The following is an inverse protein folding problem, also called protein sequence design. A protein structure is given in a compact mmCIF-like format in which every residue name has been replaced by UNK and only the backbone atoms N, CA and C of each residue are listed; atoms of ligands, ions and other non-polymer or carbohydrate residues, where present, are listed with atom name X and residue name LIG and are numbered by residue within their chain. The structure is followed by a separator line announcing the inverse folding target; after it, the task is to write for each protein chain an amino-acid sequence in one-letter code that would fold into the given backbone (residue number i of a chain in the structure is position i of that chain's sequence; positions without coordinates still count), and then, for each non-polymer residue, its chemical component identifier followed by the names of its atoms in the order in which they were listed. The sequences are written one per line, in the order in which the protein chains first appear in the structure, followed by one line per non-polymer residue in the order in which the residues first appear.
data_IF_861402398010
#
_entry.id   IF_861402398010
#
_cell.length_a   1.000
_cell.length_b   1.000
_cell.length_c   1.000
_cell.angle_alpha   90.00
_cell.angle_beta   90.00
_cell.angle_gamma   90.00
#
_symmetry.space_group_name_H-M   'P 1'
#
loop_
_entity.id
_entity.type
_entity.pdbx_description
1 polymer ?
#
# COMPACT_ATOMS: atom_id res chain seq x y z
N UNK A 1 70.39 31.17 -3.82
CA UNK A 1 69.78 30.89 -5.34
C UNK A 1 69.88 29.55 -5.13
N UNK A 2 68.81 27.99 -5.04
CA UNK A 2 68.56 27.04 -5.93
C UNK A 2 67.51 26.93 -5.08
N UNK A 3 66.59 27.13 -6.11
CA UNK A 3 65.09 26.43 -5.85
C UNK A 3 65.21 25.25 -6.80
N UNK A 4 65.17 24.15 -6.47
CA UNK A 4 64.98 22.90 -6.90
C UNK A 4 64.54 21.67 -5.98
N UNK A 5 63.62 21.24 -6.56
CA UNK A 5 62.94 19.71 -6.00
C UNK A 5 62.44 19.58 -5.05
N UNK A 6 60.72 19.47 -5.23
CA UNK A 6 60.30 18.36 -5.18
C UNK A 6 58.28 18.24 -5.06
N UNK A 7 58.40 17.46 -6.30
CA UNK A 7 56.82 17.31 -7.01
C UNK A 7 57.52 15.64 -7.29
N UNK A 8 55.92 14.41 -6.69
CA UNK A 8 55.76 13.19 -7.11
C UNK A 8 56.18 12.72 -5.93
N UNK A 9 55.93 11.78 -5.13
CA UNK A 9 55.22 10.10 -4.93
C UNK A 9 53.63 10.10 -4.47
N UNK A 10 52.84 10.10 -5.27
CA UNK A 10 51.49 9.25 -5.42
C UNK A 10 51.70 8.11 -6.17
N UNK A 11 52.00 7.02 -5.45
CA UNK A 11 51.78 5.94 -6.66
C UNK A 11 51.85 4.37 -5.79
N UNK A 12 50.84 3.10 -5.82
CA UNK A 12 51.35 2.14 -5.54
C UNK A 12 50.76 1.47 -4.15
N UNK A 13 49.71 1.64 -3.88
CA UNK A 13 49.09 -0.05 -3.55
C UNK A 13 48.01 -0.70 -3.94
N UNK A 14 47.87 -1.16 -5.10
CA UNK A 14 46.50 -2.42 -5.57
C UNK A 14 47.48 -3.75 -5.76
N UNK A 15 46.54 -4.55 -4.57
CA UNK A 15 47.02 -5.91 -4.38
C UNK A 15 45.96 -6.51 -5.10
N UNK A 16 45.56 -6.84 -5.54
CA UNK A 16 44.40 -8.49 -6.15
C UNK A 16 43.62 -8.44 -5.33
N UNK A 17 42.47 -8.33 -5.54
CA UNK A 17 41.01 -9.12 -5.80
C UNK A 17 40.84 -10.17 -6.91
N UNK A 18 41.11 -11.21 -6.95
CA UNK A 18 40.61 -12.11 -8.02
C UNK A 18 39.34 -12.39 -8.08
N UNK A 19 38.46 -12.37 -9.55
CA UNK A 19 37.51 -12.85 -9.41
C UNK A 19 36.81 -14.20 -10.28
N UNK A 20 36.04 -14.93 -9.22
CA UNK A 20 35.95 -16.00 -9.73
C UNK A 20 34.75 -16.08 -10.14
N UNK A 21 34.83 -16.46 -11.41
CA UNK A 21 33.68 -16.14 -12.40
C UNK A 21 33.36 -17.73 -12.56
N UNK A 22 31.83 -17.27 -11.62
CA UNK A 22 30.82 -18.75 -11.63
C UNK A 22 30.06 -18.10 -13.02
N UNK A 23 29.66 -18.67 -14.04
CA UNK A 23 28.96 -18.49 -15.20
C UNK A 23 27.38 -19.38 -13.92
N UNK A 24 26.75 -18.65 -14.23
CA UNK A 24 24.90 -19.08 -13.65
C UNK A 24 24.38 -18.81 -15.20
N UNK A 25 24.47 -19.00 -16.36
CA UNK A 25 23.60 -18.70 -17.41
C UNK A 25 21.93 -18.51 -16.96
N UNK A 26 21.69 -16.94 -16.71
CA UNK A 26 19.86 -17.00 -16.34
C UNK A 26 19.64 -16.66 -17.86
N UNK A 27 18.40 -17.58 -18.40
CA UNK A 27 17.92 -17.92 -19.51
C UNK A 27 17.42 -16.44 -19.86
N UNK A 28 17.62 -15.76 -20.75
CA UNK A 28 16.82 -14.41 -21.36
C UNK A 28 15.35 -14.74 -22.23
N UNK A 29 14.22 -14.21 -21.16
CA UNK A 29 13.02 -13.77 -21.99
C UNK A 29 13.20 -13.13 -22.38
N UNK A 30 13.11 -13.18 -23.91
CA UNK A 30 12.70 -12.03 -25.08
C UNK A 30 11.28 -11.70 -23.95
N UNK A 31 11.03 -10.58 -23.48
CA UNK A 31 9.84 -9.56 -23.24
C UNK A 31 9.66 -8.78 -24.42
N UNK A 32 8.12 -9.18 -25.45
CA UNK A 32 7.88 -8.46 -26.58
C UNK A 32 7.54 -7.07 -26.24
N UNK A 33 8.05 -5.78 -25.99
CA UNK A 33 7.33 -4.80 -26.01
C UNK A 33 6.18 -4.67 -26.76
N UNK A 34 4.94 -5.55 -27.24
CA UNK A 34 3.75 -4.48 -27.57
C UNK A 34 2.50 -3.74 -26.45
N UNK A 35 2.01 -2.72 -26.68
CA UNK A 35 1.52 -1.77 -25.93
C UNK A 35 0.15 -2.38 -25.03
N UNK A 36 0.71 -2.17 -23.94
CA UNK A 36 -0.91 -2.62 -22.95
C UNK A 36 -2.02 -1.49 -23.72
N UNK A 37 -2.90 -1.82 -24.43
CA UNK A 37 -4.07 -1.26 -24.79
C UNK A 37 -4.58 -1.72 -23.43
N UNK A 38 -4.49 -1.03 -21.89
CA UNK A 38 -5.51 -1.29 -20.63
C UNK A 38 -6.83 -1.02 -21.11
N UNK A 39 -7.12 -2.55 -21.39
CA UNK A 39 -8.78 -2.28 -21.76
C UNK A 39 -9.30 -1.99 -20.25
N UNK A 40 -10.08 -1.24 -19.93
CA UNK A 40 -10.51 -1.65 -18.43
C UNK A 40 -11.29 -2.88 -18.19
N UNK A 41 -10.64 -3.64 -17.52
CA UNK A 41 -11.46 -4.64 -16.98
C UNK A 41 -11.99 -4.53 -16.02
N UNK A 42 -13.11 -3.90 -16.06
CA UNK A 42 -14.60 -3.67 -15.22
C UNK A 42 -14.98 -4.77 -14.36
N UNK A 43 -14.43 -4.44 -13.08
CA UNK A 43 -14.18 -5.14 -12.50
C UNK A 43 -15.34 -6.52 -11.99
N UNK A 44 -14.44 -8.22 -12.97
CA UNK A 44 -15.21 -8.62 -12.66
C UNK A 44 -15.10 -9.45 -11.19
N UNK A 45 -16.59 -9.56 -10.16
CA UNK A 45 -16.72 -9.95 -8.99
C UNK A 45 -15.65 -10.89 -9.05
N UNK A 46 -14.70 -11.19 -7.98
CA UNK A 46 -14.00 -12.68 -7.68
C UNK A 46 -15.22 -13.27 -7.66
N UNK A 47 -15.20 -14.85 -8.79
CA UNK A 47 -16.26 -15.83 -8.43
C UNK A 47 -15.94 -16.68 -7.14
N UNK A 48 -17.35 -16.82 -6.30
CA UNK A 48 -17.36 -17.21 -5.31
C UNK A 48 -16.68 -18.32 -4.56
N UNK A 49 -16.30 -18.75 -4.06
CA UNK A 49 -15.42 -20.04 -3.64
C UNK A 49 -16.14 -21.26 -4.04
N UNK A 50 -17.31 -21.22 -3.96
CA UNK A 50 -18.18 -22.54 -3.14
C UNK A 50 -19.57 -21.92 -3.69
N UNK A 51 -20.01 -22.06 -5.34
CA UNK A 51 -20.78 -21.74 -5.57
C UNK A 51 -22.00 -22.92 -5.44
N UNK A 52 -23.07 -22.63 -5.11
CA UNK A 52 -24.16 -23.30 -4.72
C UNK A 52 -24.78 -23.78 -6.12
N UNK A 53 -24.65 -25.21 -6.62
CA UNK A 53 -24.75 -25.62 -7.22
C UNK A 53 -26.30 -26.62 -7.32
N UNK A 54 -27.31 -26.03 -8.38
CA UNK A 54 -28.40 -26.33 -7.79
C UNK A 54 -29.55 -27.30 -8.84
N UNK A 55 -29.98 -28.05 -8.89
CA UNK A 55 -30.89 -28.65 -9.90
C UNK A 55 -32.55 -28.15 -9.86
N UNK A 56 -33.08 -27.37 -10.99
CA UNK A 56 -34.49 -26.63 -11.12
C UNK A 56 -34.94 -27.25 -12.04
N UNK A 57 -36.67 -27.79 -11.81
CA UNK A 57 -37.41 -27.89 -12.53
C UNK A 57 -38.42 -26.83 -12.29
N UNK A 58 -39.00 -26.31 -13.32
CA UNK A 58 -39.86 -25.20 -12.99
C UNK A 58 -41.48 -25.59 -14.34
N UNK A 59 -42.29 -25.74 -13.99
CA UNK A 59 -43.28 -25.91 -14.98
C UNK A 59 -43.76 -24.77 -15.66
N UNK A 60 -43.22 -23.76 -15.15
CA UNK A 60 -44.26 -22.30 -15.80
C UNK A 60 -44.81 -21.84 -14.64
N UNK A 61 -45.32 -20.12 -14.62
CA UNK A 61 -45.90 -19.89 -13.55
C UNK A 61 -45.27 -18.01 -13.46
N UNK A 62 -45.99 -17.89 -12.39
CA UNK A 62 -45.36 -16.19 -11.99
C UNK A 62 -44.08 -16.24 -11.71
N UNK A 63 -43.40 -15.24 -11.88
CA UNK A 63 -42.12 -15.10 -10.91
C UNK A 63 -41.98 -15.14 -9.11
N UNK A 64 -42.59 -15.12 -8.86
CA UNK A 64 -42.94 -14.98 -7.78
C UNK A 64 -42.83 -16.69 -7.18
N UNK A 65 -43.34 -17.30 -7.65
CA UNK A 65 -43.46 -19.17 -8.11
C UNK A 65 -42.17 -19.45 -8.49
N UNK A 66 -41.53 -19.21 -9.12
CA UNK A 66 -40.11 -19.16 -9.83
C UNK A 66 -39.38 -18.96 -8.72
N UNK A 67 -39.22 -18.11 -7.66
CA UNK A 67 -37.89 -17.66 -6.92
C UNK A 67 -38.52 -18.53 -5.43
N UNK A 68 -39.66 -19.03 -5.00
CA UNK A 68 -39.79 -20.23 -4.06
C UNK A 68 -39.47 -21.24 -5.04
N UNK A 69 -39.29 -21.68 -6.15
CA UNK A 69 -39.36 -23.33 -6.83
C UNK A 69 -37.45 -22.97 -6.39
N UNK A 70 -37.27 -21.52 -6.68
CA UNK A 70 -35.64 -21.52 -6.50
C UNK A 70 -34.65 -21.75 -4.80
N UNK A 71 -35.78 -21.33 -4.17
CA UNK A 71 -35.50 -21.74 -2.77
C UNK A 71 -35.37 -22.55 -2.48
N UNK A 72 -36.59 -23.31 -2.71
CA UNK A 72 -37.03 -24.91 -2.62
C UNK A 72 -35.32 -26.06 -2.66
N UNK A 73 -34.84 -25.16 -3.87
CA UNK A 73 -34.13 -26.41 -5.25
C UNK A 73 -32.62 -26.09 -4.27
N UNK A 74 -32.26 -24.41 -3.65
CA UNK A 74 -31.18 -24.47 -2.88
C UNK A 74 -31.16 -24.95 -1.65
N UNK A 75 -32.06 -25.61 -0.75
CA UNK A 75 -31.91 -26.10 0.58
C UNK A 75 -30.71 -26.04 1.59
N UNK A 76 -29.49 -25.56 0.90
CA UNK A 76 -28.82 -25.72 2.27
C UNK A 76 -28.26 -24.17 2.43
N UNK A 77 -29.23 -23.32 2.28
CA UNK A 77 -29.07 -21.85 3.25
C UNK A 77 -30.32 -20.61 2.56
N UNK A 78 -30.66 -19.69 3.05
CA UNK A 78 -31.30 -18.31 2.68
C UNK A 78 -30.84 -17.88 0.96
N UNK A 79 -32.00 -17.85 0.31
CA UNK A 79 -31.44 -16.73 -1.28
C UNK A 79 -32.69 -16.03 -0.81
N UNK A 80 -32.17 -14.95 -0.51
CA UNK A 80 -32.58 -13.71 -1.01
C UNK A 80 -32.79 -12.21 -1.93
N UNK A 81 -33.76 -12.42 -2.88
CA UNK A 81 -34.36 -11.89 -4.10
C UNK A 81 -35.44 -10.64 -3.42
N UNK A 82 -34.97 -9.72 -3.78
CA UNK A 82 -35.45 -8.14 -3.62
C UNK A 82 -36.07 -8.15 -5.07
N UNK A 83 -36.83 -7.68 -5.00
CA UNK A 83 -38.11 -7.76 -6.88
C UNK A 83 -39.27 -6.30 -6.17
N UNK A 84 -39.25 -5.99 -7.48
CA UNK A 84 -40.67 -5.12 -7.37
C UNK A 84 -41.82 -5.70 -7.56
N UNK A 85 -42.98 -5.00 -7.29
CA UNK A 85 -44.42 -5.47 -6.82
C UNK A 85 -44.54 -6.27 -8.45
N UNK A 86 -44.66 -5.13 -9.51
CA UNK A 86 -44.81 -5.23 -11.07
C UNK A 86 -43.73 -6.97 -11.80
N UNK A 87 -42.85 -6.73 -10.73
CA UNK A 87 -42.24 -8.41 -11.29
C UNK A 87 -42.55 -9.88 -10.52
N UNK A 88 -43.40 -9.82 -9.60
CA UNK A 88 -44.27 -10.64 -9.00
C UNK A 88 -45.45 -11.52 -10.49
N UNK A 89 -45.95 -11.09 -11.18
CA UNK A 89 -46.58 -11.36 -11.58
C UNK A 89 -46.54 -11.55 -13.35
N UNK A 90 -45.18 -11.10 -13.05
CA UNK A 90 -44.81 -11.97 -14.93
C UNK A 90 -44.53 -13.50 -15.16
N UNK A 91 -45.04 -13.64 -16.12
CA UNK A 91 -45.23 -15.36 -16.54
C UNK A 91 -43.75 -15.46 -16.70
N UNK A 92 -43.04 -16.52 -16.05
CA UNK A 92 -42.05 -17.42 -16.44
C UNK A 92 -42.51 -18.45 -17.05
N UNK A 93 -41.89 -18.71 -18.68
CA UNK A 93 -42.36 -19.93 -18.90
C UNK A 93 -41.54 -21.16 -18.15
N UNK A 94 -42.01 -22.64 -18.37
CA UNK A 94 -41.38 -23.86 -18.35
C UNK A 94 -39.81 -23.28 -18.74
N UNK A 95 -38.71 -24.46 -17.39
CA UNK A 95 -37.71 -24.64 -17.72
C UNK A 95 -37.03 -25.37 -16.90
N UNK A 96 -36.30 -25.96 -17.10
CA UNK A 96 -35.01 -26.96 -17.18
C UNK A 96 -33.50 -26.37 -17.08
N UNK A 97 -33.40 -26.18 -15.52
CA UNK A 97 -31.52 -26.02 -15.16
C UNK A 97 -31.25 -26.91 -14.32
N UNK A 98 -30.38 -27.61 -15.15
CA UNK A 98 -29.26 -28.84 -14.10
C UNK A 98 -28.02 -27.88 -14.16
N UNK A 99 -27.36 -28.21 -12.79
CA UNK A 99 -26.02 -27.68 -12.37
C UNK A 99 -25.61 -26.55 -12.40
N UNK A 100 -26.44 -25.88 -11.94
CA UNK A 100 -26.65 -24.04 -12.39
C UNK A 100 -26.08 -23.08 -11.12
N UNK A 101 -25.69 -22.55 -10.88
CA UNK A 101 -25.75 -22.00 -9.31
C UNK A 101 -26.89 -21.09 -9.38
N UNK A 102 -27.72 -20.57 -8.28
CA UNK A 102 -28.48 -19.48 -8.06
C UNK A 102 -28.47 -18.43 -9.24
N UNK A 103 -27.28 -17.45 -8.78
CA UNK A 103 -27.36 -16.35 -10.06
C UNK A 103 -27.49 -16.98 -11.15
N UNK A 104 -26.56 -17.45 -11.65
CA UNK A 104 -26.92 -18.55 -13.18
C UNK A 104 -28.90 -18.58 -13.40
N UNK A 105 -29.03 -19.21 -12.54
CA UNK A 105 -30.60 -19.34 -12.70
C UNK A 105 -31.42 -18.27 -12.55
N UNK A 106 -31.03 -17.18 -11.78
CA UNK A 106 -31.47 -15.97 -11.80
C UNK A 106 -31.84 -15.06 -13.53
N UNK A 107 -30.36 -15.00 -13.82
CA UNK A 107 -29.58 -14.55 -15.06
C UNK A 107 -30.39 -15.19 -16.15
N UNK A 108 -30.53 -16.49 -16.17
CA UNK A 108 -31.36 -17.37 -17.08
C UNK A 108 -32.82 -16.73 -17.56
N UNK A 109 -32.76 -15.91 -16.73
CA UNK A 109 -34.46 -14.95 -16.76
C UNK A 109 -34.29 -14.23 -18.16
N UNK A 110 -33.06 -13.53 -18.00
CA UNK A 110 -32.89 -12.16 -18.96
C UNK A 110 -32.25 -12.75 -20.03
N UNK A 111 -32.75 -14.28 -20.29
CA UNK A 111 -32.66 -14.74 -21.91
C UNK A 111 -33.64 -15.21 -21.87
N UNK A 112 -34.64 -15.52 -21.42
CA UNK A 112 -36.12 -15.92 -21.68
C UNK A 112 -36.73 -14.63 -21.49
N UNK A 113 -36.87 -13.97 -20.88
CA UNK A 113 -37.60 -12.22 -21.33
C UNK A 113 -36.63 -11.76 -22.27
N UNK A 114 -35.66 -12.36 -23.61
CA UNK A 114 -35.51 -11.50 -24.51
C UNK A 114 -35.94 -10.30 -24.98
N UNK A 115 -35.70 -9.96 -26.33
CA UNK A 115 -35.57 -9.00 -27.17
C UNK A 115 -37.31 -9.12 -27.69
N UNK A 116 -37.85 -10.04 -27.63
CA UNK A 116 -39.19 -10.19 -27.82
C UNK A 116 -40.51 -9.92 -27.02
N UNK A 117 -39.82 -9.72 -25.38
CA UNK A 117 -40.48 -9.66 -24.19
C UNK A 117 -40.93 -7.84 -24.44
N UNK A 118 -42.36 -7.90 -23.94
CA UNK A 118 -42.23 -6.15 -23.21
C UNK A 118 -41.45 -5.85 -21.97
N UNK A 119 -41.02 -6.72 -21.73
CA UNK A 119 -39.89 -6.52 -20.23
C UNK A 119 -38.73 -6.68 -20.46
N UNK A 120 -37.79 -6.39 -19.81
CA UNK A 120 -36.23 -6.23 -19.46
C UNK A 120 -35.99 -6.87 -18.35
N UNK A 121 -35.65 -7.85 -18.16
CA UNK A 121 -35.25 -8.08 -16.54
C UNK A 121 -33.43 -7.74 -16.92
N UNK A 122 -33.17 -7.35 -15.26
CA UNK A 122 -31.86 -7.88 -15.35
C UNK A 122 -31.85 -7.95 -13.74
N UNK A 123 -30.45 -8.79 -13.35
CA UNK A 123 -30.34 -9.53 -12.06
C UNK A 123 -28.91 -8.83 -11.27
N UNK A 124 -29.17 -8.52 -10.27
CA UNK A 124 -28.12 -7.77 -10.06
C UNK A 124 -27.84 -8.63 -8.21
N UNK A 125 -26.32 -8.98 -8.60
CA UNK A 125 -26.15 -9.48 -7.22
C UNK A 125 -25.20 -8.16 -5.89
N UNK A 126 -26.13 -8.10 -5.21
CA UNK A 126 -26.42 -6.58 -4.44
C UNK A 126 -25.05 -6.73 -2.90
N UNK A 127 -24.73 -7.80 -2.84
CA UNK A 127 -23.45 -7.88 -1.55
C UNK A 127 -22.75 -9.48 -2.45
N UNK A 128 -21.03 -9.09 -2.97
CA UNK A 128 -20.44 -10.27 -3.37
C UNK A 128 -20.25 -11.41 -2.18
N UNK A 129 -20.90 -11.03 -1.05
CA UNK A 129 -20.34 -12.28 0.23
C UNK A 129 -21.62 -13.02 0.75
N UNK A 130 -22.68 -12.34 -0.16
CA UNK A 130 -23.93 -13.22 0.50
C UNK A 130 -25.08 -12.91 -0.37
N UNK A 131 -25.77 -14.07 -0.57
CA UNK A 131 -27.03 -14.48 -1.53
C UNK A 131 -27.47 -13.62 -1.86
N UNK A 132 -28.03 -12.63 -1.77
CA UNK A 132 -29.08 -11.46 -1.88
C UNK A 132 -28.71 -10.73 -3.44
N UNK A 133 -30.15 -10.96 -3.90
CA UNK A 133 -29.93 -10.45 -5.59
C UNK A 133 -31.15 -9.61 -5.89
N UNK A 134 -31.29 -8.07 -6.10
CA UNK A 134 -31.53 -7.66 -7.10
C UNK A 134 -32.16 -7.84 -8.43
N UNK A 135 -33.61 -8.14 -8.17
CA UNK A 135 -34.48 -7.86 -10.09
C UNK A 135 -34.64 -6.56 -10.02
N UNK A 136 -34.26 -6.08 -11.36
CA UNK A 136 -34.64 -4.50 -12.01
C UNK A 136 -35.68 -5.05 -13.45
N UNK A 137 -36.68 -4.65 -13.00
CA UNK A 137 -37.70 -5.03 -14.51
C UNK A 137 -38.10 -3.90 -14.96
N UNK A 138 -38.00 -3.67 -16.32
CA UNK A 138 -38.39 -2.44 -17.36
C UNK A 138 -38.73 -2.67 -18.24
N UNK A 139 -40.11 -2.10 -18.85
CA UNK A 139 -40.89 -2.14 -19.90
C UNK A 139 -40.01 -1.36 -21.17
N UNK A 140 -40.26 -2.62 -22.17
CA UNK A 140 -39.39 -2.08 -23.55
C UNK A 140 -40.74 -1.55 -24.21
N UNK A 141 -40.89 -0.15 -24.53
CA UNK A 141 -41.59 0.09 -25.64
C UNK A 141 -41.73 -0.52 -26.94
N UNK A 142 -42.38 -1.21 -27.13
CA UNK A 142 -41.64 -1.77 -28.17
C UNK A 142 -42.47 -1.43 -29.64
N UNK A 143 -43.06 -0.03 -29.79
CA UNK A 143 -43.04 1.30 -30.42
C UNK A 143 -41.92 2.06 -30.21
N UNK A 144 -40.98 2.12 -31.13
CA UNK A 144 -39.68 2.79 -31.20
C UNK A 144 -40.44 4.39 -31.46
N UNK A 145 -40.42 5.63 -30.90
CA UNK A 145 -40.96 6.66 -31.25
C UNK A 145 -41.13 7.76 -30.44
N UNK A 146 -40.88 7.81 -29.04
CA UNK A 146 -41.05 8.01 -27.72
C UNK A 146 -40.29 8.20 -26.80
N UNK A 147 -38.42 8.25 -26.39
CA UNK A 147 -37.58 8.03 -25.71
C UNK A 147 -38.97 8.67 -24.15
N UNK A 148 -39.00 7.13 -23.48
CA UNK A 148 -39.35 7.07 -22.07
C UNK A 148 -38.71 7.89 -21.22
N UNK A 149 -39.72 8.99 -20.86
CA UNK A 149 -39.80 10.25 -19.99
C UNK A 149 -38.11 9.69 -18.92
N UNK A 150 -37.12 9.91 -18.96
CA UNK A 150 -35.75 9.39 -18.35
C UNK A 150 -36.26 9.16 -16.87
N UNK A 151 -36.64 8.07 -16.74
CA UNK A 151 -37.25 7.86 -14.81
C UNK A 151 -35.97 8.13 -13.84
N UNK A 152 -36.31 9.21 -13.38
CA UNK A 152 -34.84 8.99 -11.92
C UNK A 152 -34.91 7.95 -11.44
N UNK A 153 -33.70 7.72 -10.76
CA UNK A 153 -33.54 6.52 -10.05
C UNK A 153 -32.86 7.09 -8.75
N UNK A 154 -33.62 6.33 -7.95
CA UNK A 154 -32.45 6.31 -6.40
C UNK A 154 -31.82 5.01 -6.29
N UNK A 155 -30.56 6.05 -6.20
CA UNK A 155 -29.84 5.10 -5.67
C UNK A 155 -28.95 5.02 -3.84
N UNK A 156 -28.35 4.04 -3.20
CA UNK A 156 -28.05 3.99 -1.98
C UNK A 156 -26.76 3.25 -1.81
N UNK A 157 -25.57 4.82 -1.60
CA UNK A 157 -24.43 3.89 -1.73
C UNK A 157 -23.36 4.65 -0.35
N UNK A 158 -23.20 3.09 0.47
CA UNK A 158 -21.79 3.29 1.70
C UNK A 158 -20.76 3.85 0.89
N UNK A 159 -20.39 5.06 1.76
CA UNK A 159 -19.41 5.73 1.82
C UNK A 159 -18.44 5.78 3.10
N UNK A 160 -19.09 4.58 4.10
CA UNK A 160 -18.26 4.47 5.13
C UNK A 160 -16.07 4.34 5.57
N UNK A 161 -16.15 4.15 4.19
CA UNK A 161 -14.68 3.90 3.82
C UNK A 161 -14.29 4.72 3.66
N UNK A 162 -14.34 5.77 2.65
CA UNK A 162 -14.09 7.18 2.78
C UNK A 162 -14.20 8.57 3.68
N UNK A 163 -15.03 8.23 4.61
CA UNK A 163 -14.75 8.89 5.81
C UNK A 163 -13.44 9.05 6.71
N UNK A 164 -13.07 10.19 6.98
CA UNK A 164 -12.21 10.41 8.39
C UNK A 164 -12.92 9.86 9.40
N UNK A 165 -12.58 9.14 9.98
CA UNK A 165 -13.09 9.07 11.33
C UNK A 165 -11.56 9.19 12.02
N UNK A 166 -11.27 9.07 13.37
CA UNK A 166 -10.54 9.39 14.67
C UNK A 166 -9.36 7.57 14.09
N UNK A 167 -10.01 6.57 13.81
CA UNK A 167 -9.15 5.57 13.54
C UNK A 167 -8.16 5.42 12.33
N UNK A 168 -8.72 6.25 11.08
CA UNK A 168 -8.46 6.29 9.84
C UNK A 168 -7.77 7.64 9.38
N UNK A 169 -6.50 8.15 9.49
CA UNK A 169 -5.93 9.15 9.03
C UNK A 169 -5.79 9.48 7.64
N UNK A 170 -6.04 8.62 6.64
CA UNK A 170 -6.44 8.61 5.66
C UNK A 170 -7.52 8.91 4.83
N UNK A 171 -8.98 9.13 5.55
CA UNK A 171 -10.13 9.43 5.59
C UNK A 171 -10.10 10.70 4.62
N UNK A 172 -11.44 11.18 3.78
CA UNK A 172 -11.67 12.43 3.04
C UNK A 172 -12.57 13.01 3.86
N UNK A 173 -12.48 14.05 4.42
CA UNK A 173 -13.76 14.95 4.92
C UNK A 173 -14.83 15.04 4.48
N UNK A 174 -16.38 14.82 4.59
CA UNK A 174 -17.51 14.57 4.21
C UNK A 174 -17.79 15.16 3.15
N UNK A 175 -17.52 16.85 3.48
CA UNK A 175 -17.80 18.19 2.93
C UNK A 175 -17.37 18.03 1.32
N UNK A 176 -15.93 18.06 1.75
CA UNK A 176 -14.83 17.71 0.53
C UNK A 176 -15.13 16.43 -0.52
N UNK A 177 -15.55 15.78 -0.12
CA UNK A 177 -16.45 14.40 -0.59
C UNK A 177 -17.54 14.96 -1.47
N UNK A 178 -18.02 15.51 -1.11
CA UNK A 178 -19.80 15.95 -1.63
C UNK A 178 -19.46 16.95 -2.53
N UNK A 179 -18.76 18.17 -1.92
CA UNK A 179 -18.19 19.51 -2.92
C UNK A 179 -17.45 18.39 -4.36
N UNK A 180 -16.98 17.19 -4.44
CA UNK A 180 -16.10 16.92 -5.70
C UNK A 180 -17.38 16.28 -6.33
N UNK A 181 -18.07 15.35 -5.37
CA UNK A 181 -19.32 14.90 -6.39
C UNK A 181 -20.81 15.75 -6.53
N UNK A 182 -20.89 16.68 -5.94
CA UNK A 182 -21.57 17.84 -6.62
C UNK A 182 -21.29 18.60 -8.05
N UNK A 183 -19.70 19.13 -7.99
CA UNK A 183 -18.56 19.68 -9.17
C UNK A 183 -19.04 18.98 -10.14
N UNK A 184 -18.72 17.41 -10.08
CA UNK A 184 -18.82 16.81 -11.09
C UNK A 184 -20.11 16.17 -11.48
N UNK A 185 -21.45 16.03 -10.95
CA UNK A 185 -22.38 16.26 -11.76
C UNK A 185 -23.00 17.79 -12.23
N UNK A 186 -22.17 18.77 -11.76
CA UNK A 186 -22.66 19.37 -12.71
C UNK A 186 -21.63 19.75 -14.05
N UNK A 187 -21.06 19.84 -13.90
CA UNK A 187 -20.31 19.37 -15.02
C UNK A 187 -20.52 18.14 -16.30
N UNK A 188 -21.39 17.13 -16.04
CA UNK A 188 -21.97 16.12 -16.75
C UNK A 188 -23.01 17.08 -17.62
N UNK A 189 -22.80 16.25 -19.01
CA UNK A 189 -23.25 17.52 -20.43
C UNK A 189 -24.92 16.78 -20.17
N UNK A 190 -25.63 16.18 -19.55
CA UNK A 190 -26.82 15.61 -18.93
C UNK A 190 -28.14 16.48 -19.19
N UNK A 191 -27.37 17.81 -18.51
CA UNK A 191 -28.29 19.07 -18.38
C UNK A 191 -28.51 20.11 -19.74
N UNK A 192 -28.24 19.60 -20.81
CA UNK A 192 -27.75 21.14 -21.61
C UNK A 192 -28.71 21.11 -22.90
N UNK A 193 -29.19 20.06 -23.02
CA UNK A 193 -30.27 20.08 -24.11
C UNK A 193 -31.96 20.24 -24.41
N UNK A 194 -32.57 21.02 -23.66
CA UNK A 194 -32.90 22.40 -24.00
C UNK A 194 -34.19 22.00 -23.99
N UNK A 195 -35.15 21.14 -24.14
CA UNK A 195 -36.57 20.50 -24.24
C UNK A 195 -37.33 19.91 -23.29
N UNK A 196 -36.95 19.27 -21.91
CA UNK A 196 -37.70 18.20 -21.40
C UNK A 196 -36.99 19.05 -19.93
N UNK A 197 -37.70 19.29 -19.34
CA UNK A 197 -36.70 19.55 -17.63
C UNK A 197 -37.38 18.63 -16.99
N UNK A 198 -35.81 17.59 -17.08
CA UNK A 198 -35.41 16.12 -15.65
C UNK A 198 -35.13 17.50 -14.51
N UNK A 199 -35.93 16.79 -13.43
CA UNK A 199 -35.46 17.66 -12.39
C UNK A 199 -33.89 17.34 -11.67
N UNK A 200 -33.32 18.30 -11.49
CA UNK A 200 -31.64 18.17 -11.27
C UNK A 200 -31.42 17.35 -10.18
N UNK A 201 -30.14 16.72 -10.57
CA UNK A 201 -29.96 15.43 -9.38
C UNK A 201 -29.93 16.03 -7.57
N UNK A 202 -29.78 14.97 -7.03
CA UNK A 202 -30.54 15.48 -5.77
C UNK A 202 -29.70 14.43 -5.18
N UNK A 203 -28.55 15.00 -4.35
CA UNK A 203 -27.40 14.24 -3.70
C UNK A 203 -27.62 14.98 -1.87
N UNK A 204 -27.64 13.49 -1.03
CA UNK A 204 -28.07 13.25 0.41
C UNK A 204 -27.21 13.05 1.27
N UNK A 205 -26.43 13.35 1.96
CA UNK A 205 -25.16 12.56 3.16
C UNK A 205 -26.29 12.25 3.86
N UNK A 206 -26.17 10.99 5.05
CA UNK A 206 -26.68 10.89 5.87
C UNK A 206 -24.92 10.29 6.94
N UNK A 207 -24.20 11.25 7.63
CA UNK A 207 -23.51 11.65 8.47
C UNK A 207 -23.30 10.02 9.45
N UNK A 208 -24.22 10.31 10.15
CA UNK A 208 -24.20 8.72 11.14
C UNK A 208 -24.41 7.69 10.62
N UNK A 209 -24.91 7.13 9.53
CA UNK A 209 -24.95 5.97 8.97
C UNK A 209 -23.78 5.72 7.84
N UNK A 210 -23.10 6.86 7.59
CA UNK A 210 -22.18 6.89 6.38
C UNK A 210 -22.77 6.52 5.15
N UNK A 211 -24.04 6.94 4.54
CA UNK A 211 -24.43 6.66 3.65
C UNK A 211 -24.79 7.66 2.62
N UNK A 212 -24.45 7.72 1.37
CA UNK A 212 -25.05 8.42 0.27
C UNK A 212 -25.87 8.09 -0.91
N UNK A 213 -26.84 8.97 -0.35
CA UNK A 213 -28.33 8.69 -0.96
C UNK A 213 -28.21 9.90 -2.51
N UNK A 214 -28.19 9.36 -3.54
CA UNK A 214 -28.21 9.74 -5.01
C UNK A 214 -29.76 9.60 -5.55
N UNK A 215 -30.44 10.69 -5.88
CA UNK A 215 -31.40 10.79 -6.88
C UNK A 215 -30.84 11.47 -8.11
N UNK A 216 -30.79 10.45 -9.52
CA UNK A 216 -30.73 11.37 -10.70
C UNK A 216 -31.19 9.72 -11.90
N UNK A 217 -30.83 11.11 -13.10
CA UNK A 217 -30.97 10.12 -14.33
C UNK A 217 -29.67 8.76 -14.06
N UNK A 218 -29.96 7.53 -14.19
CA UNK A 218 -29.32 6.39 -14.60
C UNK A 218 -27.55 6.71 -15.01
N UNK A 219 -27.51 7.31 -15.93
CA UNK A 219 -25.86 7.83 -16.32
C UNK A 219 -25.41 9.09 -15.41
N UNK A 220 -26.03 9.37 -14.31
CA UNK A 220 -26.04 10.20 -13.62
C UNK A 220 -25.10 9.86 -12.43
N UNK A 221 -25.97 8.74 -11.95
CA UNK A 221 -25.89 7.42 -10.36
C UNK A 221 -24.73 7.15 -11.05
N UNK A 222 -24.17 6.55 -12.25
CA UNK A 222 -23.46 5.88 -12.58
C UNK A 222 -21.65 6.62 -12.68
N UNK A 223 -21.85 8.07 -12.85
CA UNK A 223 -20.82 9.29 -12.61
C UNK A 223 -20.23 9.05 -11.08
N UNK A 224 -21.19 8.98 -10.18
CA UNK A 224 -21.07 9.07 -8.75
C UNK A 224 -20.35 8.02 -8.18
N UNK A 225 -21.05 6.71 -9.18
CA UNK A 225 -20.32 4.94 -8.80
C UNK A 225 -18.75 5.19 -8.79
N UNK A 226 -18.36 5.96 -10.49
CA UNK A 226 -17.45 5.79 -11.04
C UNK A 226 -16.21 6.76 -9.89
N UNK A 227 -16.69 7.83 -9.61
CA UNK A 227 -15.87 8.82 -8.82
C UNK A 227 -15.40 8.05 -7.24
N UNK A 228 -16.73 7.56 -6.66
CA UNK A 228 -16.36 6.91 -5.85
C UNK A 228 -14.81 5.70 -6.03
N UNK A 229 -15.40 4.72 -6.97
CA UNK A 229 -14.20 3.69 -7.18
C UNK A 229 -13.01 4.18 -7.52
N UNK A 230 -12.33 5.23 -8.29
CA UNK A 230 -11.64 5.55 -8.78
C UNK A 230 -10.78 6.42 -7.12
N UNK A 231 -11.58 6.93 -6.55
CA UNK A 231 -11.08 7.44 -4.56
C UNK A 231 -10.75 6.66 -3.76
N UNK A 232 -11.67 5.39 -4.16
CA UNK A 232 -11.28 4.36 -3.15
C UNK A 232 -9.93 3.63 -3.67
N UNK A 233 -9.75 3.44 -4.86
CA UNK A 233 -7.98 3.18 -5.75
C UNK A 233 -7.25 4.23 -4.89
N UNK A 234 -7.56 5.51 -5.11
CA UNK A 234 -6.08 6.32 -4.54
C UNK A 234 -6.02 6.14 -2.88
N UNK A 235 -6.98 5.99 -2.02
CA UNK A 235 -7.29 5.87 -0.43
C UNK A 235 -6.78 4.56 -0.75
N UNK A 236 -6.52 3.79 -0.60
CA UNK A 236 -6.06 2.37 -0.84
C UNK A 236 -4.71 2.43 -1.08
N UNK A 237 -3.96 2.97 -2.31
CA UNK A 237 -2.87 3.20 -2.44
C UNK A 237 -1.99 4.11 -1.37
N UNK A 238 -2.47 4.75 -1.12
CA UNK A 238 -2.40 6.16 -0.67
C UNK A 238 -2.03 5.60 1.23
N UNK A 239 -2.99 5.10 1.87
CA UNK A 239 -2.70 3.90 3.16
C UNK A 239 -1.05 3.27 2.98
N UNK A 240 -1.26 2.12 1.57
CA UNK A 240 -0.29 1.35 1.18
C UNK A 240 1.17 1.94 1.57
N UNK A 241 1.40 3.26 0.55
CA UNK A 241 2.44 3.67 0.52
C UNK A 241 3.02 4.95 2.00
N UNK A 242 1.82 4.69 3.12
CA UNK A 242 2.32 5.69 4.60
C UNK A 242 2.75 4.18 5.15
N UNK A 243 1.44 3.12 4.89
CA UNK A 243 2.60 1.42 6.03
C UNK A 243 3.74 1.62 5.58
N UNK A 244 4.29 1.26 4.10
CA UNK A 244 5.52 0.93 3.88
C UNK A 244 6.49 1.93 3.89
N UNK A 245 6.01 3.72 4.27
CA UNK A 245 6.87 4.32 4.23
C UNK A 245 7.26 4.35 6.06
N UNK A 246 6.49 3.92 6.77
CA UNK A 246 6.17 3.81 8.73
C UNK A 246 6.95 2.65 8.81
N UNK A 247 6.97 1.39 7.94
CA UNK A 247 7.80 0.16 8.05
C UNK A 247 8.99 0.47 7.68
N UNK A 248 9.60 1.39 6.63
CA UNK A 248 10.76 1.95 6.32
C UNK A 248 11.50 2.47 7.87
N UNK A 249 10.84 3.39 7.90
CA UNK A 249 11.15 4.34 9.06
C UNK A 249 11.24 3.96 10.59
N UNK A 250 10.72 2.62 10.81
CA UNK A 250 10.68 1.87 12.10
C UNK A 250 11.88 1.18 11.72
N UNK A 251 12.22 0.54 10.70
CA UNK A 251 13.33 -0.14 10.17
C UNK A 251 14.73 0.70 10.37
N UNK A 252 14.73 1.73 9.82
CA UNK A 252 15.71 2.68 9.88
C UNK A 252 15.76 2.93 11.64
N UNK A 253 14.79 3.50 11.99
CA UNK A 253 15.34 3.67 13.67
C UNK A 253 16.08 2.07 14.20
N UNK A 254 15.39 1.20 14.00
CA UNK A 254 15.91 0.37 14.23
C UNK A 254 17.45 0.02 14.42
N UNK A 255 17.65 -0.26 13.16
CA UNK A 255 19.08 0.21 12.54
C UNK A 255 19.92 0.91 13.09
N UNK A 256 19.63 2.40 12.60
CA UNK A 256 20.19 2.99 14.11
C UNK A 256 20.39 2.85 15.36
N UNK A 257 19.44 2.62 16.01
CA UNK A 257 19.56 2.24 17.39
C UNK A 257 20.86 0.74 17.64
N UNK A 258 20.80 -0.02 17.22
CA UNK A 258 21.59 -1.30 16.79
C UNK A 258 22.95 -0.79 16.87
N UNK A 259 23.24 0.17 15.93
CA UNK A 259 24.68 0.52 15.90
C UNK A 259 25.21 1.58 16.71
N UNK A 260 24.34 2.11 17.50
CA UNK A 260 24.25 2.85 18.51
C UNK A 260 24.74 2.47 19.67
N UNK A 261 24.09 0.96 19.83
CA UNK A 261 24.52 -0.10 20.71
C UNK A 261 25.96 -0.59 20.93
N UNK A 262 26.16 -0.82 19.40
CA UNK A 262 27.64 -1.68 19.18
C UNK A 262 28.62 -0.58 19.08
N UNK A 263 28.67 0.64 18.95
CA UNK A 263 29.68 1.47 19.41
C UNK A 263 29.54 1.40 20.60
N UNK A 264 28.73 1.84 21.34
CA UNK A 264 28.96 1.80 22.81
C UNK A 264 29.51 0.52 23.34
N UNK A 265 29.29 -0.37 22.69
CA UNK A 265 29.80 -1.65 23.37
C UNK A 265 31.43 -2.13 23.20
N UNK A 266 31.88 -1.33 22.21
CA UNK A 266 33.00 -1.26 21.39
C UNK A 266 33.80 0.06 22.65
N UNK A 267 33.15 0.94 22.53
CA UNK A 267 33.49 2.22 23.96
C UNK A 267 33.98 1.17 25.02
N UNK A 268 32.90 0.65 25.34
CA UNK A 268 33.39 -0.23 26.84
C UNK A 268 34.27 -1.06 26.66
N UNK A 269 34.85 -1.57 25.99
CA UNK A 269 35.56 -2.88 26.07
C UNK A 269 37.07 -2.48 25.48
N UNK A 270 36.71 -1.00 24.65
CA UNK A 270 38.53 0.11 24.78
C UNK A 270 38.99 0.60 26.12
N UNK A 271 37.78 1.09 26.60
CA UNK A 271 37.76 1.55 28.27
C UNK A 271 38.78 0.16 29.08
N UNK A 272 37.89 -1.01 28.85
CA UNK A 272 38.71 -1.88 30.21
C UNK A 272 40.09 -2.54 29.32
N UNK A 273 40.01 -2.68 28.47
CA UNK A 273 41.35 -2.93 27.48
C UNK A 273 42.53 -2.06 28.14
N UNK A 274 42.46 -0.66 28.26
CA UNK A 274 42.97 0.78 28.64
C UNK A 274 43.60 1.16 29.95
N UNK A 275 42.01 0.42 30.64
CA UNK A 275 42.79 0.08 31.76
C UNK A 275 43.65 -1.10 32.41
N UNK A 276 42.96 -2.32 31.73
CA UNK A 276 44.28 -3.55 31.95
C UNK A 276 45.37 -3.27 31.48
N UNK A 277 45.53 -2.31 30.18
CA UNK A 277 46.98 -2.09 29.89
C UNK A 277 48.10 -0.83 30.92
N UNK A 278 46.79 -0.23 31.26
CA UNK A 278 47.72 0.96 32.52
C UNK A 278 48.50 0.20 33.73
N UNK A 279 47.71 -1.01 34.12
CA UNK A 279 47.53 -1.95 35.20
C UNK A 279 49.06 -2.84 35.26
N UNK A 280 48.81 -3.33 34.05
CA UNK A 280 50.02 -4.31 33.20
C UNK A 280 51.36 -3.59 33.54
N UNK A 281 51.39 -2.14 33.05
CA UNK A 281 52.47 -0.87 32.72
C UNK A 281 52.97 -0.79 34.26
N UNK A 282 52.20 -0.55 34.85
CA UNK A 282 52.35 -0.13 36.26
C UNK A 282 53.16 -1.08 36.80
N UNK A 283 52.67 -2.64 37.09
CA UNK A 283 53.11 -3.76 37.69
C UNK A 283 54.67 -4.21 36.73
N UNK A 284 54.61 -3.77 35.47
CA UNK A 284 56.30 -3.80 35.25
C UNK A 284 56.58 -2.83 35.35
N UNK A 285 56.49 -1.84 35.68
CA UNK A 285 57.37 -0.73 36.29
C UNK A 285 58.29 -0.71 37.22
N UNK A 286 57.24 -1.84 38.18
CA UNK A 286 57.59 -2.47 39.52
C UNK A 286 58.63 -3.75 39.34
N UNK A 287 58.45 -4.31 38.53
CA UNK A 287 59.35 -5.67 37.60
C UNK A 287 58.52 -6.92 37.93
N UNK A 288 56.95 -6.58 38.42
CA UNK A 288 56.33 -7.71 38.88
C UNK A 288 55.32 -8.35 37.52
N UNK A 289 55.65 -7.61 36.28
CA UNK A 289 55.46 -8.16 35.15
C UNK A 289 56.11 -8.39 34.12
N UNK A 290 56.30 -9.78 33.64
CA UNK A 290 57.34 -9.61 32.79
C UNK A 290 56.94 -9.23 31.29
N UNK A 291 57.96 -8.69 30.41
CA UNK A 291 57.83 -7.98 29.09
C UNK A 291 56.46 -8.18 28.34
N UNK A 292 56.42 -9.73 27.96
CA UNK A 292 55.61 -10.45 27.40
C UNK A 292 53.96 -10.13 27.58
N UNK A 293 53.50 -10.02 29.06
CA UNK A 293 52.67 -9.20 29.53
C UNK A 293 51.82 -8.17 28.73
N UNK A 294 52.97 -7.19 29.14
CA UNK A 294 52.91 -5.89 28.75
C UNK A 294 52.44 -5.70 27.01
N UNK A 295 52.90 -6.35 26.47
CA UNK A 295 53.17 -6.21 24.78
C UNK A 295 51.57 -6.69 24.70
N UNK A 296 50.94 -8.05 25.29
CA UNK A 296 49.88 -8.79 25.52
C UNK A 296 48.46 -7.80 25.73
N UNK A 297 49.07 -6.93 26.50
CA UNK A 297 47.97 -5.55 26.79
C UNK A 297 47.59 -4.63 26.00
N UNK A 298 49.17 -4.31 25.32
CA UNK A 298 48.97 -3.25 24.63
C UNK A 298 48.49 -3.82 23.01
N UNK A 299 48.24 -5.03 23.03
CA UNK A 299 47.50 -5.72 21.33
C UNK A 299 46.37 -5.87 21.73
N UNK A 300 46.11 -5.96 22.83
CA UNK A 300 44.44 -6.12 23.55
C UNK A 300 43.69 -4.59 22.97
N UNK A 301 44.20 -3.52 23.77
CA UNK A 301 44.25 -2.54 23.81
C UNK A 301 44.34 -1.55 22.26
N UNK A 302 44.87 -1.56 21.60
CA UNK A 302 44.90 -1.82 19.85
C UNK A 302 43.96 -2.62 18.96
N UNK A 303 43.31 -3.45 19.40
CA UNK A 303 42.36 -4.24 18.93
C UNK A 303 41.36 -4.08 19.30
N UNK A 304 41.12 -3.08 20.54
CA UNK A 304 40.01 -2.69 21.18
C UNK A 304 39.57 -1.48 20.16
N UNK A 305 40.50 -0.74 19.85
CA UNK A 305 40.42 0.50 19.63
C UNK A 305 40.07 0.47 17.67
N UNK A 306 40.57 -0.47 17.16
CA UNK A 306 40.31 -1.12 16.08
C UNK A 306 38.94 -1.43 15.85
N UNK A 307 38.48 -2.33 16.86
CA UNK A 307 36.82 -2.68 16.81
C UNK A 307 36.15 -1.37 17.32
N UNK A 308 36.69 -0.40 17.92
CA UNK A 308 35.54 0.66 18.19
C UNK A 308 35.42 1.61 16.92
N UNK A 309 36.60 1.83 15.72
CA UNK A 309 36.72 2.10 14.93
C UNK A 309 35.84 1.85 13.76
N UNK A 310 35.94 0.73 13.89
CA UNK A 310 35.17 -0.15 12.80
C UNK A 310 33.41 -0.08 13.34
N UNK A 311 33.28 0.37 14.86
CA UNK A 311 31.84 0.00 15.46
C UNK A 311 31.03 1.53 14.18
N UNK A 312 32.47 2.18 14.56
CA UNK A 312 31.78 4.07 13.99
C UNK A 312 31.61 4.07 12.42
N UNK A 313 32.13 3.37 11.92
CA UNK A 313 32.67 3.40 10.23
C UNK A 313 31.08 2.73 9.92
N UNK A 314 30.54 1.97 10.81
CA UNK A 314 29.27 0.96 10.53
C UNK A 314 27.93 1.75 10.62
N UNK A 315 28.01 2.43 11.62
CA UNK A 315 27.02 3.14 12.14
C UNK A 315 26.94 4.37 10.99
N UNK A 316 27.95 5.19 10.90
CA UNK A 316 27.73 6.00 9.94
C UNK A 316 27.42 5.55 7.98
N UNK A 317 27.51 4.29 7.77
CA UNK A 317 27.36 3.86 6.49
C UNK A 317 25.49 3.28 6.56
N UNK A 318 25.67 3.02 8.34
CA UNK A 318 23.98 2.89 7.83
C UNK A 318 22.79 4.16 8.49
N UNK A 319 23.88 5.14 8.76
CA UNK A 319 22.71 6.55 8.84
C UNK A 319 22.97 6.95 7.31
N UNK A 320 24.08 6.92 6.68
CA UNK A 320 24.09 7.50 5.45
C UNK A 320 22.95 6.93 4.47
N UNK A 321 22.79 5.25 4.48
CA UNK A 321 21.87 4.40 3.59
C UNK A 321 20.93 4.62 3.97
N UNK A 322 20.21 5.00 5.44
CA UNK A 322 18.61 4.79 5.70
C UNK A 322 18.47 6.33 6.06
N UNK A 323 18.91 7.27 5.45
CA UNK A 323 18.71 8.59 4.32
C UNK A 323 18.48 8.48 3.14
N UNK A 324 19.10 7.65 2.42
CA UNK A 324 18.74 7.06 1.01
C UNK A 324 17.66 6.54 0.97
N UNK A 325 16.97 5.23 1.63
CA UNK A 325 15.94 4.98 1.89
C UNK A 325 14.89 5.60 1.91
N UNK A 326 14.69 7.06 2.97
CA UNK A 326 13.77 7.78 2.92
C UNK A 326 13.69 8.93 2.01
N UNK A 327 14.45 8.98 0.68
CA UNK A 327 14.78 10.29 -0.04
C UNK A 327 13.51 10.24 -0.87
N UNK A 328 13.13 8.59 -1.59
CA UNK A 328 11.75 8.98 -2.48
C UNK A 328 10.75 9.48 -1.87
N UNK A 329 10.39 9.90 -0.43
CA UNK A 329 8.79 10.54 -0.61
C UNK A 329 9.03 11.44 0.08
N UNK A 330 10.07 12.20 0.77
CA UNK A 330 9.72 13.65 1.86
C UNK A 330 10.96 14.82 1.66
N UNK A 331 10.96 15.99 1.31
CA UNK A 331 12.39 16.83 1.68
C UNK A 331 12.31 17.54 2.78
N UNK A 332 11.73 17.33 3.64
CA UNK A 332 12.09 17.59 5.01
C UNK A 332 12.56 17.00 6.16
N UNK A 333 12.37 15.65 5.52
CA UNK A 333 13.11 14.36 6.56
C UNK A 333 14.43 14.64 6.27
N UNK A 334 14.89 15.02 5.21
CA UNK A 334 16.59 15.38 4.71
C UNK A 334 16.89 16.06 5.62
N UNK A 335 16.19 16.95 5.71
CA UNK A 335 16.76 18.60 5.81
C UNK A 335 17.36 18.30 7.95
N UNK A 336 16.42 17.51 8.61
CA UNK A 336 16.46 17.33 9.78
C UNK A 336 17.62 16.30 9.67
N UNK A 337 18.02 14.81 9.28
CA UNK A 337 18.78 13.70 9.19
C UNK A 337 20.39 14.62 8.51
N UNK A 338 20.12 15.39 7.56
CA UNK A 338 21.56 16.13 7.18
C UNK A 338 22.19 16.94 8.87
N UNK A 339 21.22 17.41 9.19
CA UNK A 339 21.57 18.59 10.36
C UNK A 339 22.43 17.50 11.28
N UNK A 340 21.36 16.29 11.64
CA UNK A 340 21.94 15.36 12.93
C UNK A 340 23.46 14.79 12.48
N UNK A 341 23.27 14.60 11.37
CA UNK A 341 24.99 13.95 10.46
C UNK A 341 26.03 15.04 10.63
N UNK A 342 25.68 15.99 10.62
CA UNK A 342 26.41 17.01 11.40
C UNK A 342 26.88 17.15 12.42
N UNK A 343 26.31 17.27 13.24
CA UNK A 343 26.28 17.20 14.65
C UNK A 343 27.47 15.99 14.69
N UNK A 344 27.17 14.61 14.54
CA UNK A 344 27.96 13.51 14.57
C UNK A 344 29.23 13.86 14.50
N UNK A 345 29.37 13.99 13.04
CA UNK A 345 30.73 14.87 12.71
C UNK A 345 31.43 15.60 13.49
N UNK A 346 30.88 16.28 13.75
CA UNK A 346 31.71 17.66 14.88
C UNK A 346 32.26 16.88 16.59
N UNK A 347 31.29 16.28 16.90
CA UNK A 347 31.51 15.33 17.86
C UNK A 347 32.93 14.30 17.95
N UNK A 348 32.85 13.68 16.01
CA UNK A 348 33.76 12.76 15.83
C UNK A 348 34.95 13.49 16.00
N UNK A 349 35.28 14.67 15.18
CA UNK A 349 36.08 15.67 15.24
C UNK A 349 36.85 16.05 16.86
N UNK A 350 36.29 16.15 17.48
CA UNK A 350 36.36 16.56 18.75
C UNK A 350 37.36 15.14 19.56
N UNK A 351 36.51 14.52 19.79
CA UNK A 351 37.04 13.00 19.71
C UNK A 351 38.63 12.60 19.29
N UNK A 352 38.76 12.97 17.81
CA UNK A 352 40.10 12.57 17.27
C UNK A 352 41.14 13.65 18.37
N UNK A 353 40.57 15.17 17.65
CA UNK A 353 41.38 15.69 18.49
C UNK A 353 41.51 15.69 20.00
N UNK A 354 40.83 15.14 20.72
CA UNK A 354 41.39 14.55 22.45
C UNK A 354 42.51 13.49 22.43
N UNK A 355 41.96 12.77 21.16
CA UNK A 355 42.92 11.03 21.19
C UNK A 355 44.33 12.00 20.55
N UNK A 356 44.38 12.91 19.74
CA UNK A 356 45.70 13.40 19.50
C UNK A 356 46.60 14.20 20.46
N UNK A 357 45.98 15.11 21.20
CA UNK A 357 46.74 15.53 22.76
C UNK A 357 46.70 15.36 23.51
N UNK A 358 45.97 13.51 23.99
CA UNK A 358 46.92 12.96 24.39
C UNK A 358 48.07 12.01 24.05
N UNK A 359 47.49 11.58 23.14
CA UNK A 359 48.95 11.15 22.07
C UNK A 359 50.46 12.10 22.47
N UNK A 360 50.15 13.03 22.27
CA UNK A 360 51.31 14.71 22.31
C UNK A 360 51.44 14.72 23.68
N UNK A 361 50.28 14.58 24.92
CA UNK A 361 51.02 14.50 26.19
C UNK A 361 51.86 13.59 26.35
N UNK A 362 51.82 12.10 26.00
CA UNK A 362 52.54 11.03 26.40
C UNK A 362 53.81 11.04 25.96
N UNK A 363 53.87 11.45 24.48
CA UNK A 363 55.38 11.74 24.23
C UNK A 363 56.03 12.91 24.69
N UNK A 364 55.43 13.89 25.27
CA UNK A 364 56.13 15.01 25.81
C UNK A 364 56.75 14.34 27.36
N UNK A 365 55.31 13.28 28.23
CA UNK A 365 56.05 12.93 29.53
C UNK A 365 57.33 11.95 29.55
N UNK A 366 57.39 11.51 28.51
CA UNK A 366 58.42 10.34 27.91
C UNK A 366 60.33 10.77 27.66
N UNK A 367 60.17 11.83 27.69
CA UNK A 367 61.51 12.76 27.27
C UNK A 367 62.03 13.38 28.41
N UNK A 368 61.09 13.14 29.76
CA UNK A 368 61.83 13.44 30.76
C UNK A 368 62.49 12.72 31.57
#
# INVERSE_FOLDING_TARGET
MHHARTRELLAAVALAIAPLTTLAQQPSVLEDGRGNTTTIRRNQPTPDPNPRIINLSFPGGDFSAFVEALRTAAEAGPVNVVMPATAQHLDVPPLELRNVTVAGALRSLELVFGDDSPYRIAVREIDPHGPVFGVEVARMNPFGGRSAPQQQTLDVISITDFLKKDDHPGGIPADILLDSLQTTLQMSPTNSNGEDEAPPPEIRFHEEAGLLIVRGLPQEVSVVRRVLDELRGSITTDTKRSQVGQRAQARADYLKRKAELEVKAAEEQLVLATKTFDRVKSLHEQAHAPDHELVAADDRRSQANNNLAKAILEAEYIAVTSAETLTDGTSEALKHLQSENDQLRKQLAMLQQTLASMQQQQHNSGRK
#
